data_IF_241990545087
#
_entry.id   IF_241990545087
#
_cell.length_a   1.000
_cell.length_b   1.000
_cell.length_c   1.000
_cell.angle_alpha   90.00
_cell.angle_beta   90.00
_cell.angle_gamma   90.00
#
_symmetry.space_group_name_H-M   'P 1'
#
loop_
_entity.id
_entity.type
_entity.pdbx_description
1 polymer ?
#
# COMPACT_ATOMS: atom_id res chain seq x y z
N UNK A 1 12.84 23.02 2.93
CA UNK A 1 12.94 21.14 2.96
C UNK A 1 12.54 20.77 4.00
N UNK A 2 11.47 20.12 4.58
CA UNK A 2 10.96 19.77 5.15
C UNK A 2 11.57 18.06 4.91
N UNK A 3 12.36 17.41 5.91
CA UNK A 3 13.16 16.26 5.74
C UNK A 3 11.50 14.96 5.55
N UNK A 4 11.75 14.45 4.40
CA UNK A 4 10.41 12.91 4.58
C UNK A 4 10.36 12.30 5.71
N UNK A 5 9.52 12.40 6.78
CA UNK A 5 9.26 12.05 8.24
C UNK A 5 10.12 10.55 8.38
N UNK A 6 10.76 10.05 9.18
CA UNK A 6 10.99 8.67 8.80
C UNK A 6 9.89 7.76 9.13
N UNK A 7 9.01 8.42 9.93
CA UNK A 7 7.78 7.60 10.45
C UNK A 7 6.81 7.36 9.10
N UNK A 8 6.51 7.93 8.13
CA UNK A 8 6.29 7.61 7.22
C UNK A 8 6.54 6.56 5.97
N UNK A 9 7.88 6.99 5.96
CA UNK A 9 9.07 5.43 5.25
C UNK A 9 8.29 4.45 5.73
N UNK A 10 8.56 4.18 6.93
CA UNK A 10 8.28 2.41 7.60
C UNK A 10 6.84 2.03 7.59
N UNK A 11 5.98 2.80 7.57
CA UNK A 11 4.61 2.81 7.51
C UNK A 11 3.93 2.58 5.85
N UNK A 12 4.58 3.50 4.60
CA UNK A 12 4.45 2.84 3.19
C UNK A 12 5.17 1.64 2.87
N UNK A 13 6.58 1.04 3.46
CA UNK A 13 7.26 0.06 3.10
C UNK A 13 6.55 -1.27 4.21
N UNK A 14 5.79 -1.24 5.14
CA UNK A 14 5.14 -2.07 5.97
C UNK A 14 3.64 -2.10 5.68
N UNK A 15 3.06 -1.15 5.06
CA UNK A 15 1.78 -1.40 4.40
C UNK A 15 1.95 -2.05 2.89
N UNK A 16 3.11 -1.85 1.75
CA UNK A 16 3.52 -2.92 0.77
C UNK A 16 3.72 -4.06 1.09
N UNK A 17 4.87 -4.46 2.38
CA UNK A 17 5.10 -6.00 2.26
C UNK A 17 4.12 -6.57 3.07
N UNK A 18 3.24 -6.48 3.83
CA UNK A 18 1.63 -6.40 4.31
C UNK A 18 0.63 -7.06 3.08
N UNK A 19 0.66 -6.47 2.12
CA UNK A 19 -0.73 -6.76 1.60
C UNK A 19 0.31 -7.45 0.06
N UNK A 20 1.03 -7.04 -0.44
CA UNK A 20 2.41 -7.44 -2.15
C UNK A 20 2.93 -9.18 -1.53
N UNK A 21 3.10 -8.85 0.45
CA UNK A 21 4.20 -9.92 0.65
C UNK A 21 5.64 -9.75 -0.20
N UNK A 22 6.05 -8.63 -0.85
CA UNK A 22 7.28 -8.79 -1.15
C UNK A 22 8.31 -8.02 0.09
N UNK A 23 9.47 -9.19 -0.11
CA UNK A 23 10.60 -9.00 1.12
C UNK A 23 11.01 -7.22 1.22
N UNK A 24 11.41 -7.17 2.36
CA UNK A 24 11.69 -5.63 2.71
C UNK A 24 12.78 -5.28 2.13
N UNK A 25 13.97 -5.91 1.71
CA UNK A 25 15.11 -5.67 0.47
C UNK A 25 14.39 -4.63 -1.04
N UNK A 26 13.67 -5.91 -1.45
CA UNK A 26 13.17 -4.96 -2.76
C UNK A 26 12.38 -3.69 -2.74
N UNK A 27 11.89 -3.72 -1.25
CA UNK A 27 10.80 -2.43 -1.08
C UNK A 27 11.48 -1.15 -0.35
N UNK A 28 13.03 -1.27 -0.20
CA UNK A 28 13.97 -0.34 0.39
C UNK A 28 14.69 0.13 -1.12
N UNK A 29 14.30 -0.58 -2.05
CA UNK A 29 15.41 -0.29 -3.68
C UNK A 29 14.62 0.87 -4.21
N UNK A 30 12.65 0.77 -3.79
CA UNK A 30 11.85 1.24 -4.89
C UNK A 30 12.58 3.27 -4.20
N UNK A 31 11.99 3.96 -6.01
CA UNK A 31 12.08 5.38 -5.31
C UNK A 31 11.05 5.62 -4.44
N UNK A 32 10.89 6.96 -3.64
CA UNK A 32 9.85 7.58 -2.66
C UNK A 32 8.65 7.44 -3.73
N UNK A 33 8.79 8.33 -4.55
CA UNK A 33 7.19 7.90 -5.63
C UNK A 33 6.55 6.71 -6.17
N UNK A 34 7.63 5.19 -6.57
CA UNK A 34 7.06 3.96 -6.46
C UNK A 34 6.48 4.00 -5.34
N UNK A 35 7.00 3.68 -4.10
CA UNK A 35 6.70 2.81 -2.89
C UNK A 35 4.90 3.79 -3.00
N UNK A 36 4.55 5.30 -2.92
CA UNK A 36 3.42 5.87 -2.61
C UNK A 36 2.57 5.45 -3.92
N UNK A 37 2.94 5.36 -5.40
CA UNK A 37 1.94 4.41 -6.19
C UNK A 37 1.45 3.30 -5.97
N UNK A 38 2.86 2.33 -5.56
CA UNK A 38 2.16 0.85 -4.82
C UNK A 38 1.12 0.79 -3.59
N UNK A 39 1.48 2.01 -2.63
CA UNK A 39 0.91 2.34 -2.04
C UNK A 39 -0.83 2.47 -1.83
N UNK A 40 -1.35 3.66 -3.45
CA UNK A 40 -2.25 3.39 -3.65
C UNK A 40 -3.07 2.50 -4.88
N UNK A 41 -2.20 1.86 -5.12
CA UNK A 41 -3.06 0.65 -6.08
C UNK A 41 -3.81 -0.76 -5.03
N UNK A 42 -2.69 -0.85 -3.89
CA UNK A 42 -2.79 -1.45 -2.73
C UNK A 42 -4.70 -1.21 -2.49
N UNK A 43 -4.61 -0.09 -2.03
CA UNK A 43 -5.62 1.10 -2.03
C UNK A 43 -7.15 0.78 -2.71
N UNK A 44 -6.56 0.89 -3.89
CA UNK A 44 -7.57 0.84 -4.86
C UNK A 44 -8.41 -0.82 -4.66
N UNK A 45 -7.22 -1.89 -5.05
CA UNK A 45 -7.79 -3.17 -4.92
C UNK A 45 -8.48 -3.31 -3.25
N UNK A 46 -7.96 -3.18 -2.69
CA UNK A 46 -8.80 -3.31 -1.14
C UNK A 46 -10.20 -3.12 -1.03
N UNK A 47 -9.95 -0.81 -1.67
CA UNK A 47 -11.55 -0.38 -1.54
C UNK A 47 -12.44 -1.01 -2.42
N UNK A 48 -12.09 -1.66 -3.55
CA UNK A 48 -12.95 -2.41 -4.83
C UNK A 48 -13.05 -3.66 -4.17
N UNK A 49 -12.53 -4.59 -3.15
CA UNK A 49 -12.54 -5.65 -2.59
C UNK A 49 -13.69 -5.35 -1.48
N UNK A 50 -13.59 -4.47 -0.27
CA UNK A 50 -14.47 -4.25 0.63
C UNK A 50 -15.71 -3.93 0.01
N UNK A 51 -16.09 -3.21 -1.19
CA UNK A 51 -17.18 -2.76 -1.75
C UNK A 51 -18.25 -3.66 -2.61
N UNK A 52 -17.56 -4.96 -3.11
CA UNK A 52 -17.97 -6.31 -3.42
C UNK A 52 -18.03 -7.14 -2.00
N UNK A 53 -17.52 -7.40 -1.05
CA UNK A 53 -18.19 -7.76 -0.13
C UNK A 53 -19.10 -7.19 0.69
N UNK A 54 -19.65 -5.87 0.94
CA UNK A 54 -20.32 -5.22 1.34
C UNK A 54 -21.56 -4.99 0.45
N UNK A 55 -21.42 -5.50 -1.21
CA UNK A 55 -22.84 -5.22 -1.50
C UNK A 55 -23.70 -6.37 -0.63
N UNK A 56 -25.02 -6.25 -0.54
CA UNK A 56 -25.66 -7.15 0.09
C UNK A 56 -25.97 -8.47 -1.60
N UNK A 57 -25.79 -9.56 -1.55
CA UNK A 57 -26.36 -10.58 -2.90
C UNK A 57 -27.83 -10.50 -2.36
N UNK A 58 -28.96 -9.74 -2.47
CA UNK A 58 -30.61 -9.54 -2.49
C UNK A 58 -30.46 -10.50 -4.19
N UNK A 59 -30.78 -11.67 -4.63
CA UNK A 59 -31.50 -12.31 -5.27
C UNK A 59 -32.75 -12.57 -5.01
#
# INVERSE_FOLDING_TARGET
MEGYPPDQLYEEMAYIAYYFHWPLPEIMELEHAERRRWAEEISKINQQLSEALTQPTWE
#
